data_IF_137989620912
#
_entry.id   IF_137989620912
#
_cell.length_a   1.000
_cell.length_b   1.000
_cell.length_c   1.000
_cell.angle_alpha   90.00
_cell.angle_beta   90.00
_cell.angle_gamma   90.00
#
_symmetry.space_group_name_H-M   'P 1'
#
loop_
_entity.id
_entity.type
_entity.pdbx_description
1 polymer ?
#
# COMPACT_ATOMS: atom_id res chain seq x y z
N UNK A 1 22.30 -28.72 -21.96
CA UNK A 1 21.44 -27.54 -21.15
C UNK A 1 21.67 -27.83 -19.45
N UNK A 2 20.98 -28.41 -18.77
CA UNK A 2 21.17 -28.36 -17.27
C UNK A 2 22.55 -28.99 -16.77
N UNK A 3 23.22 -29.77 -17.81
CA UNK A 3 25.09 -29.98 -17.44
C UNK A 3 25.96 -28.71 -17.26
N UNK A 4 25.21 -27.86 -18.71
CA UNK A 4 25.67 -26.46 -18.42
C UNK A 4 25.12 -25.27 -18.08
N UNK A 5 24.65 -25.55 -16.56
CA UNK A 5 24.09 -24.05 -16.20
C UNK A 5 22.89 -23.42 -16.43
N UNK A 6 22.30 -24.12 -17.44
CA UNK A 6 21.13 -23.46 -18.05
C UNK A 6 22.35 -22.61 -19.22
N UNK A 7 22.82 -22.98 -19.55
CA UNK A 7 22.93 -21.76 -20.80
C UNK A 7 21.68 -21.76 -22.14
N UNK A 8 22.74 -20.39 -22.82
CA UNK A 8 21.12 -20.07 -23.41
C UNK A 8 21.05 -20.96 -25.10
N UNK A 9 20.33 -20.78 -25.76
CA UNK A 9 20.04 -21.47 -26.92
C UNK A 9 21.05 -21.85 -27.51
N UNK A 10 21.69 -20.19 -28.06
CA UNK A 10 22.43 -20.58 -29.11
C UNK A 10 23.96 -21.31 -28.64
N UNK A 11 24.56 -21.10 -27.08
CA UNK A 11 25.38 -22.26 -26.64
C UNK A 11 25.30 -23.52 -26.54
N UNK A 12 23.61 -23.78 -26.04
CA UNK A 12 23.22 -25.18 -26.55
C UNK A 12 23.79 -26.14 -27.50
N UNK A 13 23.30 -24.80 -29.03
CA UNK A 13 23.21 -25.56 -29.72
C UNK A 13 25.05 -25.61 -30.17
N UNK A 14 26.44 -24.73 -30.22
CA UNK A 14 26.95 -24.80 -29.97
C UNK A 14 27.88 -26.11 -29.48
N UNK A 15 27.85 -26.03 -28.21
CA UNK A 15 28.26 -27.48 -27.59
C UNK A 15 27.23 -28.45 -28.27
N UNK A 16 26.48 -28.80 -28.52
CA UNK A 16 25.43 -30.29 -29.18
C UNK A 16 26.19 -30.29 -31.00
N UNK A 17 26.47 -29.20 -31.42
CA UNK A 17 27.42 -29.88 -33.27
C UNK A 17 28.30 -29.82 -32.98
N UNK A 18 29.08 -29.57 -31.54
CA UNK A 18 30.60 -30.51 -31.23
C UNK A 18 30.43 -31.83 -31.41
N UNK A 19 29.78 -32.79 -31.11
CA UNK A 19 29.33 -33.85 -30.69
C UNK A 19 28.51 -34.67 -31.61
N UNK A 20 27.36 -34.06 -31.81
CA UNK A 20 26.36 -34.82 -32.77
C UNK A 20 25.55 -33.80 -33.94
N UNK A 21 25.11 -34.05 -34.84
CA UNK A 21 24.18 -33.75 -36.14
C UNK A 21 23.04 -33.82 -36.21
N UNK A 22 21.99 -32.96 -35.84
CA UNK A 22 20.39 -32.90 -35.75
C UNK A 22 19.71 -32.15 -36.36
N UNK A 23 19.01 -32.25 -37.10
CA UNK A 23 18.26 -31.77 -38.17
C UNK A 23 17.13 -30.81 -37.50
N UNK A 24 17.24 -29.27 -37.96
CA UNK A 24 16.17 -28.73 -37.10
C UNK A 24 16.72 -28.72 -35.13
N UNK A 25 17.78 -28.33 -34.54
CA UNK A 25 18.49 -28.51 -33.44
C UNK A 25 17.58 -27.35 -33.10
N UNK A 26 17.36 -26.31 -33.48
CA UNK A 26 17.47 -24.86 -32.75
C UNK A 26 15.53 -24.90 -32.24
N UNK A 27 14.48 -25.81 -33.36
CA UNK A 27 13.44 -26.23 -32.60
C UNK A 27 13.12 -27.02 -31.46
N UNK A 28 14.08 -28.15 -30.74
CA UNK A 28 13.84 -28.74 -30.27
C UNK A 28 15.01 -28.21 -28.90
N UNK A 29 16.03 -27.33 -29.01
CA UNK A 29 16.46 -26.45 -28.21
C UNK A 29 15.56 -25.37 -27.51
N UNK A 30 14.87 -25.20 -28.64
CA UNK A 30 13.79 -23.90 -27.71
C UNK A 30 12.97 -24.64 -26.87
N UNK A 31 12.09 -25.33 -27.47
CA UNK A 31 11.20 -26.25 -26.84
C UNK A 31 11.82 -26.88 -25.37
N UNK A 32 12.40 -27.18 -25.41
CA UNK A 32 13.05 -28.07 -24.23
C UNK A 32 13.67 -26.90 -22.95
N UNK A 33 14.37 -25.64 -23.73
CA UNK A 33 14.66 -24.70 -22.81
C UNK A 33 13.07 -24.25 -22.56
N UNK A 34 12.31 -23.80 -23.16
CA UNK A 34 10.98 -23.34 -22.42
C UNK A 34 10.31 -24.28 -21.49
N UNK A 35 9.87 -25.66 -21.80
CA UNK A 35 9.92 -26.69 -20.61
C UNK A 35 10.63 -26.43 -19.27
N UNK A 36 11.97 -25.71 -19.04
CA UNK A 36 12.73 -25.55 -18.33
C UNK A 36 12.30 -24.61 -17.19
N UNK A 37 11.75 -25.49 -15.70
CA UNK A 37 11.24 -24.18 -15.14
C UNK A 37 12.35 -22.97 -14.27
N UNK A 38 13.41 -23.74 -14.43
CA UNK A 38 14.46 -22.74 -13.29
C UNK A 38 14.91 -21.47 -14.59
N UNK A 39 15.11 -21.78 -15.81
CA UNK A 39 14.95 -20.92 -17.09
C UNK A 39 13.56 -20.11 -17.09
N UNK A 40 12.17 -21.00 -16.57
CA UNK A 40 11.39 -19.61 -16.95
C UNK A 40 11.05 -18.89 -15.77
N UNK A 41 11.74 -19.33 -14.41
CA UNK A 41 11.92 -18.42 -13.45
C UNK A 41 12.77 -17.13 -13.62
N UNK A 42 13.71 -17.43 -14.02
CA UNK A 42 15.65 -16.74 -14.41
C UNK A 42 14.71 -15.61 -15.35
N UNK A 43 13.70 -15.67 -15.85
CA UNK A 43 13.86 -15.26 -17.72
C UNK A 43 12.36 -14.71 -17.76
N UNK A 44 11.57 -14.02 -16.83
CA UNK A 44 10.12 -13.34 -16.62
C UNK A 44 10.23 -12.81 -17.55
N UNK A 45 9.14 -12.59 -18.70
CA UNK A 45 8.46 -11.55 -19.18
C UNK A 45 7.62 -10.45 -18.59
N UNK A 46 8.24 -9.34 -18.77
CA UNK A 46 7.61 -8.10 -18.00
C UNK A 46 6.27 -8.14 -19.26
N UNK A 47 5.12 -8.59 -18.90
CA UNK A 47 3.90 -8.13 -19.42
C UNK A 47 3.69 -6.55 -18.87
N UNK A 48 3.63 -5.44 -19.88
CA UNK A 48 2.81 -4.20 -18.88
C UNK A 48 1.72 -4.73 -18.30
N UNK A 49 1.36 -4.38 -17.22
CA UNK A 49 -0.63 -4.58 -16.83
C UNK A 49 -1.58 -3.79 -17.91
N UNK A 50 -2.32 -4.44 -18.09
CA UNK A 50 -4.02 -3.76 -18.57
C UNK A 50 -4.05 -2.52 -17.22
N UNK A 51 -3.75 -1.36 -18.09
CA UNK A 51 -4.58 -0.10 -16.91
C UNK A 51 -5.71 -0.57 -17.06
N UNK A 52 -6.36 -0.36 -15.88
CA UNK A 52 -7.87 -0.13 -15.35
C UNK A 52 -8.02 0.98 -15.05
N UNK A 53 -9.35 0.83 -15.64
CA UNK A 53 -9.95 2.49 -15.47
C UNK A 53 -9.55 3.14 -13.30
N UNK A 54 -9.73 4.50 -13.29
CA UNK A 54 -8.79 4.59 -12.06
C UNK A 54 -9.96 4.97 -11.34
N UNK A 55 -10.37 4.71 -9.71
CA UNK A 55 -11.71 4.55 -8.96
C UNK A 55 -11.67 5.90 -8.58
N UNK A 56 -12.98 6.83 -8.71
CA UNK A 56 -13.83 7.99 -8.95
C UNK A 56 -13.25 8.40 -7.82
N UNK A 57 -12.66 8.06 -6.37
CA UNK A 57 -12.39 8.61 -5.32
C UNK A 57 -10.76 9.25 -5.78
N UNK A 58 -10.30 8.94 -6.87
CA UNK A 58 -8.64 9.28 -7.38
C UNK A 58 -9.25 10.79 -8.56
N UNK A 59 -10.38 10.42 -9.47
CA UNK A 59 -10.74 11.57 -10.01
C UNK A 59 -11.60 12.32 -9.79
N UNK A 60 -12.46 12.69 -8.71
CA UNK A 60 -13.40 13.58 -8.40
C UNK A 60 -12.83 14.28 -7.44
N UNK A 61 -13.05 15.64 -8.07
CA UNK A 61 -12.20 16.91 -7.40
C UNK A 61 -13.14 16.73 -5.59
N UNK A 62 -12.63 16.98 -4.40
CA UNK A 62 -13.05 16.87 -3.44
C UNK A 62 -12.08 18.01 -2.29
N UNK A 63 -12.59 18.39 -1.32
CA UNK A 63 -11.74 18.56 -0.51
C UNK A 63 -10.48 17.87 0.22
N UNK A 64 -9.72 18.76 0.55
CA UNK A 64 -8.69 17.97 1.06
C UNK A 64 -9.08 17.42 2.44
N UNK A 65 -8.60 15.65 2.48
CA UNK A 65 -8.57 15.26 3.27
C UNK A 65 -9.85 14.63 3.58
N UNK A 66 -11.06 14.49 2.58
CA UNK A 66 -12.53 13.84 2.81
C UNK A 66 -11.97 12.14 2.35
N UNK A 67 -11.48 12.47 1.40
CA UNK A 67 -11.00 10.73 1.24
C UNK A 67 -9.59 10.77 1.78
N UNK A 68 -8.90 10.29 2.41
CA UNK A 68 -8.08 9.93 2.70
C UNK A 68 -7.25 8.68 2.52
N UNK A 69 -6.03 8.33 2.10
CA UNK A 69 -5.20 7.25 2.25
C UNK A 69 -4.18 7.49 3.67
N UNK A 70 -4.70 6.36 4.40
CA UNK A 70 -2.96 6.34 5.66
C UNK A 70 -2.10 5.12 5.18
N UNK A 71 -0.73 5.22 5.16
CA UNK A 71 0.04 4.20 5.08
C UNK A 71 1.27 4.44 6.29
N UNK A 72 1.74 3.19 6.77
CA UNK A 72 3.02 3.62 7.48
C UNK A 72 4.75 3.24 6.34
N UNK A 73 4.65 4.36 6.19
CA UNK A 73 6.34 4.88 5.98
C UNK A 73 7.04 3.97 7.01
N UNK A 74 7.95 3.74 6.34
CA UNK A 74 8.91 2.25 7.24
C UNK A 74 10.11 3.14 8.38
N UNK A 75 10.58 1.95 9.28
CA UNK A 75 11.44 2.56 10.63
C UNK A 75 12.53 3.88 10.33
N UNK A 76 11.89 5.47 10.91
CA UNK A 76 12.89 5.94 10.66
C UNK A 76 13.24 6.11 12.31
N UNK A 77 14.91 6.80 11.72
CA UNK A 77 15.32 6.97 13.18
C UNK A 77 15.22 8.44 13.52
N UNK A 78 14.35 9.19 14.25
CA UNK A 78 13.97 9.85 14.79
C UNK A 78 14.34 10.39 16.02
N UNK A 79 15.34 11.63 15.68
CA UNK A 79 15.90 12.15 17.00
C UNK A 79 15.34 12.69 17.52
N UNK A 80 14.36 12.25 18.88
CA UNK A 80 13.59 12.65 19.87
C UNK A 80 14.16 14.25 20.29
N UNK A 81 14.01 15.09 20.17
CA UNK A 81 14.51 16.36 20.64
C UNK A 81 13.85 16.74 20.75
N UNK A 82 13.23 17.41 22.21
CA UNK A 82 12.33 17.72 22.92
C UNK A 82 11.62 19.27 22.65
N UNK A 83 11.56 20.04 21.29
CA UNK A 83 11.13 20.81 20.90
C UNK A 83 9.86 20.75 20.51
N UNK A 84 8.84 21.55 20.93
CA UNK A 84 8.29 21.81 21.47
C UNK A 84 7.58 22.48 20.54
N UNK A 85 7.75 22.82 19.15
CA UNK A 85 7.76 23.78 18.04
C UNK A 85 8.32 23.82 17.05
N UNK A 86 8.39 22.22 16.18
CA UNK A 86 8.60 21.67 15.18
C UNK A 86 7.48 22.51 14.58
N UNK A 87 7.42 23.96 13.55
CA UNK A 87 7.10 23.69 12.84
C UNK A 87 6.75 22.99 11.99
N UNK A 88 5.42 22.51 11.23
CA UNK A 88 4.72 21.40 10.00
C UNK A 88 4.84 22.63 9.13
N UNK A 89 5.52 22.18 8.49
CA UNK A 89 5.92 22.84 6.55
C UNK A 89 4.64 22.12 5.71
N UNK A 90 3.40 22.90 5.16
CA UNK A 90 1.97 22.10 5.07
C UNK A 90 2.46 22.81 3.41
N UNK A 91 3.19 21.49 2.89
CA UNK A 91 2.81 21.15 1.31
C UNK A 91 1.19 21.17 0.93
N UNK A 92 0.23 22.31 0.25
CA UNK A 92 -0.55 21.80 -0.45
C UNK A 92 -0.82 21.83 -2.18
N UNK A 93 -0.62 20.95 -2.21
CA UNK A 93 -1.01 20.39 -3.58
C UNK A 93 -2.68 20.65 -3.95
N UNK A 94 -3.01 20.86 -4.84
CA UNK A 94 -4.72 21.16 -5.43
C UNK A 94 -5.53 20.17 -5.12
N UNK A 95 -4.70 19.05 -5.29
CA UNK A 95 -5.74 17.59 -5.31
C UNK A 95 -5.07 16.37 -4.49
N UNK A 96 -3.61 16.38 -3.90
CA UNK A 96 -3.07 15.28 -3.07
C UNK A 96 -2.15 16.12 -1.64
N UNK A 97 -3.02 16.43 -0.88
CA UNK A 97 -2.36 16.73 0.57
C UNK A 97 -2.00 15.55 1.08
N UNK A 98 -0.93 16.00 1.56
CA UNK A 98 -0.34 14.90 2.79
C UNK A 98 -0.12 15.02 4.08
N UNK A 99 -0.30 14.63 5.08
CA UNK A 99 -0.41 14.80 6.31
C UNK A 99 0.51 13.67 7.54
N UNK A 100 1.64 14.22 7.54
CA UNK A 100 2.90 13.41 8.23
C UNK A 100 2.63 13.88 9.94
N UNK A 101 2.00 12.57 10.21
CA UNK A 101 2.14 11.83 11.78
C UNK A 101 2.84 11.09 12.42
N UNK A 102 4.15 11.81 13.22
CA UNK A 102 4.79 11.09 13.65
C UNK A 102 4.06 9.69 14.93
N UNK A 103 4.69 8.34 14.81
CA UNK A 103 3.95 7.66 15.84
C UNK A 103 5.00 7.03 16.24
N UNK A 104 5.23 6.39 17.64
CA UNK A 104 5.95 6.04 18.22
C UNK A 104 6.50 4.43 17.92
N UNK A 105 5.45 3.72 18.05
CA UNK A 105 5.07 2.29 17.73
C UNK A 105 3.96 2.02 16.78
N UNK A 106 4.09 0.66 15.95
CA UNK A 106 3.30 -0.07 15.21
C UNK A 106 2.35 -0.78 15.68
N UNK A 107 1.75 -0.45 16.88
CA UNK A 107 0.97 -0.41 17.68
C UNK A 107 -0.62 0.13 17.34
N UNK A 108 -1.91 -0.89 17.08
CA UNK A 108 -2.80 -0.80 17.47
C UNK A 108 -3.45 0.66 17.94
N UNK A 109 -3.24 1.05 19.33
CA UNK A 109 -3.03 1.95 19.92
C UNK A 109 -2.33 3.04 19.58
N UNK A 110 -1.16 3.49 19.27
CA UNK A 110 -0.57 4.30 18.65
C UNK A 110 -1.04 4.58 17.58
N UNK A 111 -1.98 3.87 16.58
CA UNK A 111 -2.46 3.92 15.17
C UNK A 111 -4.04 5.30 15.67
N UNK A 112 -4.40 4.56 16.70
CA UNK A 112 -6.08 5.59 17.14
C UNK A 112 -5.85 6.61 18.13
N UNK A 113 -4.37 6.80 18.52
CA UNK A 113 -4.09 8.27 18.97
C UNK A 113 -3.69 9.00 17.76
N UNK A 114 -3.24 8.09 16.76
CA UNK A 114 -2.55 9.11 15.70
C UNK A 114 -3.95 9.42 14.71
N UNK A 115 -5.05 8.75 14.46
CA UNK A 115 -5.86 9.22 13.95
C UNK A 115 -7.30 9.80 14.91
N UNK A 116 -6.96 9.88 15.74
CA UNK A 116 -7.57 11.25 17.13
C UNK A 116 -7.37 12.70 16.27
N UNK A 117 -5.75 12.87 16.38
CA UNK A 117 -5.15 13.18 16.83
C UNK A 117 -5.43 14.22 15.13
N UNK A 118 -5.36 13.28 13.62
CA UNK A 118 -5.64 13.69 12.26
C UNK A 118 -7.18 13.92 12.33
N UNK A 119 -7.74 13.43 13.06
CA UNK A 119 -9.31 14.01 13.09
C UNK A 119 -9.22 15.32 13.62
N UNK A 120 -9.37 15.10 14.46
CA UNK A 120 -8.79 16.82 15.69
C UNK A 120 -8.48 17.96 14.75
N UNK A 121 -7.75 18.04 13.87
CA UNK A 121 -6.36 18.70 13.24
C UNK A 121 -7.39 18.94 11.66
N UNK A 122 -7.47 18.24 11.14
CA UNK A 122 -8.43 17.67 9.78
C UNK A 122 -9.99 17.97 9.52
N UNK A 123 -10.06 17.95 10.17
CA UNK A 123 -12.00 17.01 10.67
C UNK A 123 -11.95 15.66 10.38
N UNK A 124 -13.61 14.85 10.32
CA UNK A 124 -13.63 13.75 9.57
C UNK A 124 -13.56 13.72 8.38
N UNK A 125 -12.99 12.51 8.33
CA UNK A 125 -12.99 12.15 6.76
C UNK A 125 -14.07 11.51 6.40
N UNK A 126 -14.80 11.21 5.39
CA UNK A 126 -16.13 10.53 4.75
C UNK A 126 -15.85 8.91 4.25
N UNK A 127 -14.08 9.07 3.85
CA UNK A 127 -13.73 7.65 3.84
C UNK A 127 -11.92 7.53 4.17
N UNK A 128 -11.59 6.27 5.02
CA UNK A 128 -10.16 5.97 4.96
C UNK A 128 -9.94 4.61 4.31
N UNK A 129 -8.70 4.73 3.65
CA UNK A 129 -7.96 3.47 3.11
C UNK A 129 -6.97 3.46 3.74
N UNK A 130 -6.51 1.90 4.19
CA UNK A 130 -5.55 1.59 4.61
C UNK A 130 -4.88 0.40 4.23
N UNK A 131 -3.95 0.26 4.40
CA UNK A 131 -3.41 -1.53 3.77
C UNK A 131 -4.09 -2.49 4.80
N UNK A 132 -3.79 -3.37 4.94
CA UNK A 132 -4.20 -4.90 5.65
C UNK A 132 -3.55 -5.17 6.96
N UNK A 133 -2.54 -3.89 7.70
CA UNK A 133 -1.86 -4.32 8.52
C UNK A 133 -2.52 -4.87 9.72
N UNK A 134 -1.96 -5.57 10.46
CA UNK A 134 -2.56 -5.89 12.17
C UNK A 134 -2.97 -4.80 12.38
N UNK A 135 -2.06 -3.72 13.10
CA UNK A 135 -2.13 -2.49 13.41
C UNK A 135 -3.72 -1.72 13.08
N UNK A 136 -3.74 -1.68 12.03
CA UNK A 136 -5.22 -1.17 10.94
C UNK A 136 -6.48 -2.14 11.48
N UNK A 137 -6.06 -3.02 11.13
CA UNK A 137 -7.28 -4.58 11.52
C UNK A 137 -7.88 -4.19 12.87
N UNK A 138 -6.77 -4.61 13.58
CA UNK A 138 -7.40 -3.93 15.06
C UNK A 138 -8.03 -2.60 15.40
N UNK A 139 -7.08 -1.62 14.97
CA UNK A 139 -7.99 -0.32 14.79
C UNK A 139 -9.41 -0.41 15.04
N UNK A 140 -9.36 -0.84 13.59
CA UNK A 140 -10.94 -0.83 12.96
C UNK A 140 -11.90 -1.64 13.78
N UNK A 141 -11.08 -3.13 14.28
CA UNK A 141 -12.03 -3.77 14.93
C UNK A 141 -12.72 -2.90 16.39
N UNK A 142 -12.03 -2.36 17.07
CA UNK A 142 -11.72 -1.21 17.88
C UNK A 142 -12.97 -0.34 17.84
N UNK A 143 -12.55 0.30 16.68
CA UNK A 143 -13.10 1.51 16.00
C UNK A 143 -14.91 0.84 16.13
N UNK A 144 -15.23 -0.02 15.20
CA UNK A 144 -16.61 -0.58 15.47
C UNK A 144 -16.76 -0.86 16.52
N UNK A 145 -16.24 -1.61 17.37
CA UNK A 145 -16.76 -1.82 18.75
C UNK A 145 -17.02 -0.75 19.72
N UNK A 146 -16.11 0.55 19.45
CA UNK A 146 -16.68 1.62 20.06
C UNK A 146 -18.05 2.49 19.46
N UNK A 147 -18.33 2.31 17.88
CA UNK A 147 -19.44 2.65 17.30
C UNK A 147 -20.91 1.84 18.05
N UNK A 148 -20.32 0.56 17.89
CA UNK A 148 -21.41 0.03 18.40
C UNK A 148 -22.28 0.00 19.58
N UNK A 149 -21.15 0.16 20.61
CA UNK A 149 -21.33 0.78 22.18
C UNK A 149 -22.19 1.80 22.42
N UNK A 150 -21.30 3.21 21.60
CA UNK A 150 -22.32 4.56 21.44
C UNK A 150 -23.45 4.57 20.72
N UNK A 151 -23.51 3.55 19.68
CA UNK A 151 -25.14 4.13 19.51
C UNK A 151 -26.40 3.26 19.86
N UNK A 152 -25.89 2.12 21.16
CA UNK A 152 -26.87 1.49 21.68
C UNK A 152 -27.16 2.45 23.38
N UNK A 153 -26.24 3.59 23.24
CA UNK A 153 -26.39 4.31 24.55
C UNK A 153 -26.91 5.65 24.06
N UNK A 154 -28.47 5.37 24.65
CA UNK A 154 -29.21 6.84 24.70
C UNK A 154 -28.77 8.28 24.78
N UNK A 155 -27.48 8.14 26.00
CA UNK A 155 -26.68 9.39 26.52
C UNK A 155 -25.99 10.28 25.29
N UNK A 156 -25.52 8.99 24.60
CA UNK A 156 -24.66 9.29 23.72
C UNK A 156 -24.94 10.11 21.89
N UNK A 157 -26.34 10.14 21.81
CA UNK A 157 -26.79 10.02 20.66
C UNK A 157 -27.17 12.22 20.91
N UNK A 158 -27.05 11.99 21.91
CA UNK A 158 -27.52 14.07 22.35
C UNK A 158 -25.92 14.31 22.37
N UNK A 159 -25.01 14.11 22.54
CA UNK A 159 -23.71 14.65 22.49
C UNK A 159 -22.86 14.46 20.99
N UNK A 160 -23.65 13.41 19.96
CA UNK A 160 -23.18 13.44 18.50
C UNK A 160 -24.09 14.59 17.69
N UNK A 161 -25.67 14.87 18.59
CA UNK A 161 -25.77 16.14 17.44
C UNK A 161 -25.50 17.20 18.37
N UNK A 162 -25.16 17.71 19.36
CA UNK A 162 -24.09 18.62 19.74
C UNK A 162 -22.93 18.48 18.87
N UNK A 163 -21.81 18.15 18.20
CA UNK A 163 -20.82 17.94 18.01
C UNK A 163 -21.48 18.05 16.21
N UNK A 164 -22.39 17.81 15.68
CA UNK A 164 -22.83 17.71 14.03
C UNK A 164 -23.15 19.33 13.84
N UNK A 165 -23.92 19.88 15.20
CA UNK A 165 -24.32 22.07 14.99
C UNK A 165 -22.37 22.48 14.88
N UNK A 166 -21.91 22.26 15.40
CA UNK A 166 -20.93 23.34 15.24
C UNK A 166 -19.79 23.84 14.01
N UNK A 167 -20.57 21.98 13.12
CA UNK A 167 -19.70 22.24 11.79
C UNK A 167 -20.60 22.80 10.87
N UNK A 168 -21.52 23.04 11.40
CA UNK A 168 -22.69 23.99 10.22
C UNK A 168 -22.56 25.48 10.35
N UNK A 169 -21.59 25.78 10.02
CA UNK A 169 -21.27 27.62 9.72
C UNK A 169 -20.50 27.58 8.63
#
# INVERSE_FOLDING_TARGET
HRSNLHAEPQLTQSLLSQSIWILCVQSVIRSHIFQCQTCFKNKPRNQAPLMGDLPPARVTPARPFLISGTDFCGPFNAKVLNLRAIRHTKVYMVTKAVHLEVVTDLTTDAIMAALTRFVSRRGLCVQSFSDCGTNYVGADNALQKTIKETLFSTDSQKKLLHFGCYMGD
#
